data_IF_556100001287
#
_entry.id   IF_556100001287
#
_cell.length_a   1.000
_cell.length_b   1.000
_cell.length_c   1.000
_cell.angle_alpha   90.00
_cell.angle_beta   90.00
_cell.angle_gamma   90.00
#
_symmetry.space_group_name_H-M   'P 1'
#
loop_
_entity.id
_entity.type
_entity.pdbx_description
1 polymer ?
#
# COMPACT_ATOMS: atom_id res chain seq x y z
N UNK A 1 22.58 -17.89 -54.66
CA UNK A 1 23.68 -17.13 -55.25
C UNK A 1 22.42 -15.81 -55.51
N UNK A 2 22.66 -15.25 -55.60
CA UNK A 2 22.38 -13.39 -56.33
C UNK A 2 20.33 -13.04 -56.05
N UNK A 3 19.91 -12.14 -55.93
CA UNK A 3 20.32 -10.86 -56.20
C UNK A 3 19.54 -9.76 -56.02
N UNK A 4 20.28 -8.47 -55.45
CA UNK A 4 19.08 -7.13 -55.26
C UNK A 4 18.40 -6.58 -56.60
N UNK A 5 17.66 -5.70 -56.38
CA UNK A 5 17.26 -5.19 -57.23
C UNK A 5 16.87 -3.52 -56.26
N UNK A 6 17.73 -2.70 -56.25
CA UNK A 6 17.64 -1.74 -55.86
C UNK A 6 17.72 -0.33 -56.41
N UNK A 7 16.73 0.74 -56.64
CA UNK A 7 16.27 2.07 -57.40
C UNK A 7 15.76 2.76 -56.57
N UNK A 8 15.82 3.92 -56.18
CA UNK A 8 16.84 5.37 -56.38
C UNK A 8 15.95 5.87 -56.89
N UNK A 9 15.51 7.41 -56.87
CA UNK A 9 15.84 8.13 -56.20
C UNK A 9 14.73 9.39 -56.07
N UNK A 10 14.89 9.98 -54.34
CA UNK A 10 15.28 11.63 -54.81
C UNK A 10 14.25 12.43 -56.13
N UNK A 11 13.96 13.85 -55.22
CA UNK A 11 13.53 14.48 -54.35
C UNK A 11 13.05 16.08 -54.34
N UNK A 12 12.60 17.17 -53.74
CA UNK A 12 13.25 17.42 -52.43
C UNK A 12 11.94 18.69 -51.85
N UNK A 13 12.30 19.48 -50.30
CA UNK A 13 13.25 19.58 -49.99
C UNK A 13 13.32 20.64 -48.95
N UNK A 14 13.96 21.11 -47.35
CA UNK A 14 13.56 21.77 -46.75
C UNK A 14 12.37 22.08 -46.01
N UNK A 15 12.68 22.11 -44.54
CA UNK A 15 13.26 23.06 -44.06
C UNK A 15 13.66 22.50 -42.79
N UNK A 16 14.98 22.90 -42.04
CA UNK A 16 15.46 22.44 -40.43
C UNK A 16 14.14 23.05 -39.63
N UNK A 17 14.27 22.42 -38.26
CA UNK A 17 13.89 22.90 -37.09
C UNK A 17 14.54 21.81 -36.18
N UNK A 18 15.78 22.07 -35.56
CA UNK A 18 16.74 21.84 -34.70
C UNK A 18 15.75 22.50 -33.50
N UNK A 19 14.93 21.67 -32.46
CA UNK A 19 14.79 22.01 -31.46
C UNK A 19 15.68 20.67 -30.14
N UNK A 20 16.09 21.29 -29.42
CA UNK A 20 16.86 20.67 -28.04
C UNK A 20 15.62 20.14 -27.49
N UNK A 21 15.29 18.79 -27.67
CA UNK A 21 14.53 18.58 -26.76
C UNK A 21 15.38 18.04 -25.32
N UNK A 22 15.07 18.81 -24.63
CA UNK A 22 15.21 18.69 -23.07
C UNK A 22 15.17 17.43 -22.34
N UNK A 23 16.19 16.89 -22.22
CA UNK A 23 16.07 14.83 -21.54
C UNK A 23 15.93 16.08 -20.13
N UNK A 24 14.11 15.93 -19.86
CA UNK A 24 13.67 16.32 -18.59
C UNK A 24 14.23 14.81 -18.20
N UNK A 25 15.30 14.83 -17.21
CA UNK A 25 15.52 13.68 -16.21
C UNK A 25 14.59 13.91 -15.35
N UNK A 26 13.62 13.13 -14.65
CA UNK A 26 12.71 12.55 -14.25
C UNK A 26 13.29 12.51 -12.80
N UNK A 27 13.31 13.19 -11.64
CA UNK A 27 14.19 13.13 -10.58
C UNK A 27 13.49 11.89 -9.92
N UNK A 28 13.54 10.73 -10.32
CA UNK A 28 12.85 9.09 -9.55
C UNK A 28 13.43 9.48 -8.09
N UNK A 29 12.04 9.46 -7.16
CA UNK A 29 12.18 10.13 -5.94
C UNK A 29 12.87 9.56 -4.86
N UNK A 30 13.23 8.02 -5.52
CA UNK A 30 14.32 6.59 -5.20
C UNK A 30 15.71 7.53 -5.45
N UNK A 31 16.40 7.83 -4.79
CA UNK A 31 17.55 9.20 -4.39
C UNK A 31 18.94 8.21 -5.73
N UNK A 32 19.10 9.45 -6.37
CA UNK A 32 20.11 9.19 -7.83
C UNK A 32 21.85 8.01 -7.16
N UNK A 33 21.86 7.32 -8.27
CA UNK A 33 22.83 6.53 -7.84
C UNK A 33 24.12 7.13 -7.70
N UNK A 34 24.08 8.42 -8.01
CA UNK A 34 25.16 9.19 -7.74
C UNK A 34 25.52 9.73 -6.17
N UNK A 35 24.65 9.15 -5.18
CA UNK A 35 24.03 9.82 -3.77
C UNK A 35 25.55 8.83 -2.93
N UNK A 36 26.75 9.41 -2.96
CA UNK A 36 28.00 8.92 -2.97
C UNK A 36 27.77 8.47 -1.32
N UNK A 37 26.70 8.46 -0.24
CA UNK A 37 26.71 7.77 0.66
C UNK A 37 25.04 7.20 1.41
N UNK A 38 25.36 5.97 0.76
CA UNK A 38 24.22 4.99 1.22
C UNK A 38 23.87 5.48 2.89
N UNK A 39 23.02 6.07 3.15
CA UNK A 39 21.93 5.80 4.09
C UNK A 39 21.77 4.68 5.03
N UNK A 40 21.61 4.51 5.95
CA UNK A 40 21.74 3.26 7.02
C UNK A 40 19.99 2.91 6.46
N UNK A 41 19.05 3.37 6.37
CA UNK A 41 17.93 2.83 5.68
C UNK A 41 18.01 2.01 4.36
N UNK A 42 18.61 2.86 3.52
CA UNK A 42 19.03 2.62 2.65
C UNK A 42 20.05 0.80 2.17
N UNK A 43 21.17 0.99 3.53
CA UNK A 43 22.03 -0.23 3.61
C UNK A 43 20.80 -1.43 3.77
N UNK A 44 19.93 -1.35 4.85
CA UNK A 44 18.95 -2.38 5.47
C UNK A 44 18.21 -2.56 4.53
N UNK A 45 17.59 -1.69 3.87
CA UNK A 45 16.71 -1.86 2.60
C UNK A 45 17.39 -2.76 1.43
N UNK A 46 18.72 -2.43 0.86
CA UNK A 46 19.14 -3.44 0.00
C UNK A 46 19.62 -4.52 0.76
N UNK A 47 20.53 -4.90 1.68
CA UNK A 47 20.34 -6.28 2.51
C UNK A 47 19.12 -7.00 2.52
N UNK A 48 18.03 -7.11 2.80
CA UNK A 48 16.69 -7.33 2.52
C UNK A 48 16.12 -7.95 1.28
N UNK A 49 16.17 -7.07 0.65
CA UNK A 49 15.89 -7.05 -1.05
C UNK A 49 16.94 -8.35 -1.55
N UNK A 50 18.01 -8.65 -1.01
CA UNK A 50 18.86 -9.53 -1.83
C UNK A 50 18.68 -10.73 -1.92
N UNK A 51 18.33 -11.66 -2.63
CA UNK A 51 17.63 -13.03 -3.50
C UNK A 51 19.01 -14.15 -3.39
N UNK A 52 20.21 -13.58 -3.67
CA UNK A 52 21.36 -14.50 -3.25
C UNK A 52 22.55 -13.85 -3.02
N UNK A 53 23.18 -14.48 -1.85
CA UNK A 53 22.67 -15.65 -0.99
C UNK A 53 21.39 -14.51 -0.12
N UNK A 54 19.93 -15.17 0.23
CA UNK A 54 19.40 -14.95 0.79
C UNK A 54 19.59 -14.15 2.00
N UNK A 55 18.49 -13.33 2.56
CA UNK A 55 19.29 -12.31 3.98
C UNK A 55 19.44 -13.36 4.77
N UNK A 56 19.98 -13.65 6.04
CA UNK A 56 19.55 -13.72 7.45
C UNK A 56 18.16 -13.08 7.77
N UNK A 57 17.29 -13.79 8.81
CA UNK A 57 15.86 -13.01 8.56
C UNK A 57 15.92 -13.16 10.26
N UNK A 58 16.86 -13.70 11.31
CA UNK A 58 16.77 -13.90 12.65
C UNK A 58 16.84 -12.54 13.26
N UNK A 59 17.02 -11.35 12.85
CA UNK A 59 16.97 -9.85 12.99
C UNK A 59 15.53 -9.27 12.65
N UNK A 60 14.61 -10.37 11.90
CA UNK A 60 13.45 -9.33 11.96
C UNK A 60 12.18 -10.05 12.81
N UNK A 61 11.78 -9.07 13.11
CA UNK A 61 10.36 -9.09 14.11
C UNK A 61 9.50 -9.81 13.27
N UNK A 62 9.05 -10.66 14.74
CA UNK A 62 7.60 -11.44 13.88
C UNK A 62 6.57 -10.78 14.93
N UNK A 63 5.49 -10.18 14.18
CA UNK A 63 4.17 -10.01 15.41
C UNK A 63 3.65 -11.22 15.81
N UNK A 64 4.10 -12.01 15.51
CA UNK A 64 3.20 -13.39 15.63
C UNK A 64 3.99 -14.30 17.85
N UNK A 65 4.98 -13.68 17.38
CA UNK A 65 6.03 -14.67 18.36
C UNK A 65 6.82 -14.04 19.43
N UNK A 66 7.25 -12.71 18.47
CA UNK A 66 8.55 -11.78 18.96
C UNK A 66 8.06 -11.38 20.60
N UNK A 67 9.04 -11.24 21.57
CA UNK A 67 8.75 -10.63 22.74
C UNK A 67 9.22 -9.33 23.07
N UNK A 68 9.34 -8.44 21.86
CA UNK A 68 9.98 -7.00 21.82
C UNK A 68 8.49 -6.37 21.24
N UNK A 69 7.69 -7.01 20.97
CA UNK A 69 6.59 -6.00 21.34
C UNK A 69 5.80 -5.90 22.22
N UNK A 70 5.34 -4.69 22.95
CA UNK A 70 4.48 -4.04 23.86
C UNK A 70 2.59 -4.78 23.49
N UNK A 71 2.10 -5.69 24.84
CA UNK A 71 0.64 -5.64 24.18
C UNK A 71 -0.03 -4.90 24.76
N UNK A 72 -1.08 -4.41 24.41
CA UNK A 72 -1.74 -3.16 24.17
C UNK A 72 -2.81 -4.45 25.57
N UNK A 73 -3.00 -2.98 26.52
CA UNK A 73 -4.41 -3.86 27.28
C UNK A 73 -6.01 -4.31 26.46
N UNK A 74 -5.95 -5.59 26.56
CA UNK A 74 -7.49 -6.01 26.20
C UNK A 74 -8.75 -5.68 26.14
N UNK A 75 -8.37 -4.49 27.62
CA UNK A 75 -9.72 -3.46 28.17
C UNK A 75 -9.79 -2.88 26.87
N UNK A 76 -9.33 -2.22 26.32
CA UNK A 76 -8.81 -0.62 25.02
C UNK A 76 -9.47 -1.87 23.48
N UNK A 77 -9.55 -2.89 23.49
CA UNK A 77 -9.99 -4.01 22.26
C UNK A 77 -11.70 -3.51 22.74
N UNK A 78 -12.49 -3.14 23.89
CA UNK A 78 -13.83 -3.55 23.98
C UNK A 78 -14.21 -1.97 23.54
N UNK A 79 -14.82 -1.64 22.22
CA UNK A 79 -16.28 -1.02 21.93
C UNK A 79 -17.14 -1.58 22.23
N UNK A 80 -18.35 -0.87 22.80
CA UNK A 80 -19.56 -1.38 23.16
C UNK A 80 -20.31 -0.96 21.87
N UNK A 81 -19.73 -0.68 20.59
CA UNK A 81 -20.61 -0.70 19.81
C UNK A 81 -20.60 -1.55 18.88
N UNK A 82 -19.39 -2.78 18.96
CA UNK A 82 -19.26 -3.44 17.74
C UNK A 82 -20.51 -4.75 18.09
N UNK A 83 -20.78 -5.23 17.18
CA UNK A 83 -21.62 -6.47 17.54
C UNK A 83 -20.34 -7.70 17.23
N UNK A 84 -21.14 -8.92 17.60
CA UNK A 84 -20.51 -10.23 17.24
C UNK A 84 -20.77 -10.25 15.66
N UNK A 85 -21.97 -10.05 15.17
CA UNK A 85 -22.39 -10.21 13.77
C UNK A 85 -21.43 -9.19 12.79
N UNK A 86 -21.38 -8.45 12.96
CA UNK A 86 -20.48 -7.48 12.53
C UNK A 86 -19.08 -8.08 12.17
N UNK A 87 -18.40 -9.01 13.26
CA UNK A 87 -17.31 -9.52 13.19
C UNK A 87 -17.31 -11.14 12.55
N UNK A 88 -18.28 -11.39 12.05
CA UNK A 88 -18.72 -12.70 11.90
C UNK A 88 -18.91 -12.10 10.16
N UNK A 89 -19.80 -11.36 9.62
CA UNK A 89 -19.97 -11.04 8.44
C UNK A 89 -18.52 -10.31 7.61
N UNK A 90 -17.45 -10.02 8.48
CA UNK A 90 -16.57 -9.31 7.67
C UNK A 90 -15.73 -10.45 7.83
N UNK A 91 -15.68 -11.89 8.52
CA UNK A 91 -14.61 -13.49 8.27
C UNK A 91 -14.07 -13.02 9.24
N UNK A 92 -13.42 -11.74 10.46
CA UNK A 92 -12.84 -11.78 11.55
C UNK A 92 -12.90 -12.55 12.86
N UNK A 93 -11.63 -13.02 13.31
CA UNK A 93 -12.19 -13.76 14.85
C UNK A 93 -12.75 -12.89 15.82
N UNK A 94 -13.35 -13.58 17.05
CA UNK A 94 -13.99 -12.41 18.29
C UNK A 94 -12.89 -11.45 18.43
N UNK A 95 -13.48 -10.36 19.25
CA UNK A 95 -12.38 -9.58 19.91
C UNK A 95 -11.04 -10.15 20.89
N UNK A 96 -11.36 -11.18 21.73
CA UNK A 96 -10.98 -12.28 22.64
C UNK A 96 -9.94 -12.62 22.22
N UNK A 97 -9.85 -13.29 20.98
CA UNK A 97 -8.71 -13.49 20.25
C UNK A 97 -7.96 -12.71 19.49
N UNK A 98 -8.21 -11.38 19.67
CA UNK A 98 -7.24 -10.34 18.81
C UNK A 98 -6.27 -10.29 19.76
N UNK A 99 -4.58 -9.95 19.38
CA UNK A 99 -3.45 -9.37 20.22
C UNK A 99 -3.00 -8.21 19.40
N UNK A 100 -3.46 -7.69 19.98
CA UNK A 100 -2.57 -5.95 19.34
C UNK A 100 -1.69 -5.79 20.15
N UNK A 101 -0.59 -5.67 19.17
CA UNK A 101 0.96 -5.22 19.87
C UNK A 101 1.39 -3.62 18.83
N UNK A 102 2.55 -3.41 20.11
CA UNK A 102 2.69 -2.00 19.50
C UNK A 102 4.54 -2.22 20.13
N UNK A 103 4.94 -1.43 18.93
CA UNK A 103 6.55 -1.15 19.37
C UNK A 103 7.13 -0.17 20.04
N UNK A 104 8.32 -0.35 21.01
CA UNK A 104 8.69 0.47 22.52
C UNK A 104 9.09 1.61 21.48
N UNK A 105 8.84 2.90 22.06
CA UNK A 105 9.24 3.78 21.04
C UNK A 105 8.49 4.76 20.59
N UNK A 106 7.57 3.49 19.73
CA UNK A 106 6.82 3.90 18.39
C UNK A 106 5.46 4.43 18.36
N UNK A 107 5.08 5.36 19.26
CA UNK A 107 3.95 6.10 19.73
C UNK A 107 3.25 6.00 18.32
N UNK A 108 1.54 5.22 18.14
CA UNK A 108 0.65 5.16 17.21
C UNK A 108 0.85 4.35 16.22
N UNK A 109 2.09 3.36 16.44
CA UNK A 109 2.03 2.47 15.61
C UNK A 109 1.56 0.89 15.99
N UNK A 110 0.37 0.09 15.74
CA UNK A 110 0.09 -0.75 16.07
C UNK A 110 -0.04 -1.70 14.79
N UNK A 111 0.13 -2.85 15.77
CA UNK A 111 0.19 -4.30 14.15
C UNK A 111 -1.18 -5.21 15.01
N UNK A 112 -1.80 -5.85 13.95
CA UNK A 112 -2.89 -6.82 14.48
C UNK A 112 -2.49 -8.01 13.95
N UNK A 113 -2.01 -8.55 14.39
CA UNK A 113 -1.58 -10.07 13.76
C UNK A 113 -2.96 -11.03 13.72
N UNK A 114 -3.02 -11.52 12.47
CA UNK A 114 -4.19 -12.98 12.32
C UNK A 114 -5.85 -12.78 12.89
N UNK A 115 -5.82 -11.21 12.94
CA UNK A 115 -7.41 -11.13 12.42
C UNK A 115 -8.50 -11.85 12.10
N UNK A 116 -8.29 -12.68 10.60
CA UNK A 116 -9.06 -13.16 9.79
C UNK A 116 -9.10 -14.25 10.40
N UNK A 117 -10.39 -14.99 10.54
CA UNK A 117 -10.57 -16.77 10.73
C UNK A 117 -10.42 -17.26 9.20
N UNK A 118 -9.83 -18.68 9.03
CA UNK A 118 -8.90 -19.06 8.46
C UNK A 118 -9.52 -19.27 7.07
N UNK A 119 -11.52 -20.10 7.46
CA UNK A 119 -12.52 -19.93 6.10
C UNK A 119 -12.67 -18.53 5.79
N UNK A 120 -12.46 -17.40 6.17
CA UNK A 120 -12.86 -15.85 5.55
C UNK A 120 -11.46 -15.38 4.68
N UNK A 121 -10.22 -16.50 4.55
CA UNK A 121 -8.92 -15.61 4.15
C UNK A 121 -9.58 -15.87 2.23
N UNK A 122 -10.29 -16.92 1.51
CA UNK A 122 -10.71 -16.99 0.63
C UNK A 122 -11.97 -16.22 0.14
N UNK A 123 -12.60 -15.86 0.86
CA UNK A 123 -13.62 -14.45 0.89
C UNK A 123 -13.26 -13.44 0.69
N UNK A 124 -12.23 -13.05 1.57
CA UNK A 124 -11.33 -11.48 1.45
C UNK A 124 -10.63 -11.40 -0.13
N UNK A 125 -10.03 -12.47 -0.26
CA UNK A 125 -8.92 -12.73 -1.91
C UNK A 125 -9.87 -12.62 -2.55
N UNK A 126 -11.14 -12.95 -2.87
CA UNK A 126 -12.27 -13.01 -3.68
C UNK A 126 -12.54 -11.51 -3.81
N UNK A 127 -13.05 -10.69 -2.62
CA UNK A 127 -12.81 -9.30 -2.82
C UNK A 127 -12.11 -8.57 -3.18
N UNK A 128 -10.43 -9.09 -3.04
CA UNK A 128 -9.81 -7.74 -3.44
C UNK A 128 -9.33 -8.06 -5.01
N UNK A 129 -9.74 -9.39 -5.40
CA UNK A 129 -9.93 -9.65 -6.92
C UNK A 129 -10.73 -9.28 -7.78
N UNK A 130 -12.05 -8.23 -6.99
CA UNK A 130 -13.47 -7.94 -7.55
C UNK A 130 -13.21 -6.64 -7.75
N UNK A 131 -12.57 -6.19 -6.80
CA UNK A 131 -11.72 -4.41 -6.37
C UNK A 131 -11.02 -4.49 -7.81
N UNK A 132 -10.11 -5.25 -8.84
CA UNK A 132 -9.42 -5.01 -9.29
C UNK A 132 -10.29 -5.12 -11.09
N UNK A 133 -11.81 -4.79 -10.80
CA UNK A 133 -12.82 -5.53 -12.12
C UNK A 133 -12.93 -3.74 -12.30
N UNK A 134 -13.56 -3.34 -13.60
CA UNK A 134 -14.10 -1.93 -14.06
C UNK A 134 -15.31 -2.13 -12.82
N UNK A 135 -15.78 -0.63 -12.37
CA UNK A 135 -15.49 0.36 -13.11
C UNK A 135 -13.74 0.56 -12.42
N UNK A 136 -13.07 0.18 -11.22
CA UNK A 136 -12.16 0.56 -10.72
C UNK A 136 -10.74 0.70 -11.54
N UNK A 137 -9.97 2.01 -11.53
CA UNK A 137 -8.69 2.19 -11.89
C UNK A 137 -7.46 1.65 -11.50
N UNK A 138 -7.25 0.41 -11.82
CA UNK A 138 -5.68 -0.08 -11.98
C UNK A 138 -4.46 0.47 -12.77
N UNK A 139 -3.23 -0.12 -12.67
CA UNK A 139 -2.63 -0.52 -13.46
C UNK A 139 -2.39 -0.28 -14.69
N UNK A 140 -3.10 -1.03 -14.88
CA UNK A 140 -3.32 -1.78 -16.50
C UNK A 140 -4.69 -0.82 -17.61
N UNK A 141 -5.49 -0.42 -16.69
CA UNK A 141 -6.28 0.57 -17.18
C UNK A 141 -5.70 2.23 -17.32
N UNK A 142 -4.44 2.81 -16.55
CA UNK A 142 -3.93 3.74 -16.58
C UNK A 142 -2.81 3.48 -17.69
N UNK A 143 -2.66 2.26 -18.52
CA UNK A 143 -1.74 2.78 -19.53
C UNK A 143 -2.49 1.53 -20.81
N UNK A 144 -3.89 1.93 -20.83
CA UNK A 144 -4.83 1.93 -22.03
C UNK A 144 -5.23 0.39 -22.28
N UNK A 145 -4.30 -0.12 -21.37
CA UNK A 145 -5.01 -1.78 -21.36
C UNK A 145 -6.45 -2.40 -20.30
N UNK A 146 -7.47 -2.18 -20.67
CA UNK A 146 -8.77 -1.98 -20.03
C UNK A 146 -9.22 -3.57 -20.56
N UNK A 147 -9.11 -4.62 -19.66
CA UNK A 147 -10.10 -5.61 -19.84
C UNK A 147 -11.57 -5.42 -19.39
N UNK A 148 -12.68 -5.81 -19.77
CA UNK A 148 -14.26 -5.15 -19.89
C UNK A 148 -14.39 -6.53 -18.66
N UNK A 149 -14.06 -7.16 -18.22
CA UNK A 149 -14.19 -8.08 -17.17
C UNK A 149 -13.26 -9.29 -16.99
N UNK A 150 -12.79 -9.79 -15.82
CA UNK A 150 -12.03 -10.53 -15.71
C UNK A 150 -10.50 -10.53 -15.57
N UNK A 151 -10.14 -9.36 -14.84
CA UNK A 151 -8.96 -8.85 -15.10
C UNK A 151 -8.14 -10.00 -14.46
N UNK A 152 -8.63 -11.00 -13.23
CA UNK A 152 -7.65 -11.62 -12.70
C UNK A 152 -7.16 -12.56 -13.99
N UNK A 153 -8.01 -13.30 -14.57
CA UNK A 153 -7.65 -14.55 -15.34
C UNK A 153 -6.56 -13.92 -16.63
N UNK A 154 -7.20 -12.63 -17.25
CA UNK A 154 -6.61 -11.93 -18.66
C UNK A 154 -5.42 -11.31 -18.26
N UNK A 155 -4.90 -10.52 -17.20
CA UNK A 155 -4.26 -9.82 -16.88
C UNK A 155 -3.47 -9.80 -14.79
N UNK A 156 -4.18 -11.02 -14.36
CA UNK A 156 -3.50 -11.20 -13.19
C UNK A 156 -2.12 -11.16 -12.92
N UNK A 157 -1.20 -11.38 -13.60
CA UNK A 157 0.01 -11.73 -13.72
C UNK A 157 0.78 -10.33 -13.88
N UNK A 158 0.26 -9.23 -14.66
CA UNK A 158 0.82 -7.75 -14.45
C UNK A 158 -0.32 -6.67 -14.08
N UNK A 159 -1.22 -7.16 -13.30
CA UNK A 159 -1.60 -6.17 -12.12
C UNK A 159 -1.27 -6.20 -10.85
N UNK A 160 -0.92 -5.01 -10.47
CA UNK A 160 0.22 -4.05 -9.83
C UNK A 160 -0.74 -3.39 -8.36
N UNK A 161 -1.32 -2.67 -8.82
CA UNK A 161 -2.44 -1.80 -7.89
C UNK A 161 -3.84 -1.60 -8.65
N UNK A 162 -5.15 -1.37 -7.41
CA UNK A 162 -6.31 -0.66 -8.11
C UNK A 162 -6.35 0.41 -6.72
N UNK A 163 -7.11 1.36 -7.13
CA UNK A 163 -7.81 2.58 -6.92
C UNK A 163 -9.33 2.34 -6.03
N UNK A 164 -9.75 2.55 -5.18
CA UNK A 164 -11.10 2.60 -4.37
C UNK A 164 -11.79 3.91 -4.24
N UNK A 165 -12.90 4.32 -4.58
CA UNK A 165 -13.08 5.60 -4.33
C UNK A 165 -12.53 7.18 -4.47
N UNK A 166 -12.07 7.53 -3.87
CA UNK A 166 -11.35 8.87 -4.41
C UNK A 166 -10.14 8.91 -4.89
N UNK A 167 -9.98 9.10 -6.28
CA UNK A 167 -8.54 8.37 -6.81
C UNK A 167 -7.90 9.26 -6.74
N UNK A 168 -6.59 8.96 -5.97
CA UNK A 168 -5.54 10.27 -5.37
C UNK A 168 -5.04 10.63 -7.19
N UNK A 169 -4.57 12.05 -7.65
CA UNK A 169 -4.35 12.38 -8.03
C UNK A 169 -2.63 12.58 -8.37
N UNK A 170 -2.19 11.41 -8.83
CA UNK A 170 -0.45 11.79 -8.83
C UNK A 170 0.55 12.84 -9.23
N UNK A 171 -0.62 13.78 -10.62
CA UNK A 171 0.26 14.67 -11.11
C UNK A 171 0.14 15.82 -10.38
N UNK A 172 -1.12 16.65 -9.36
CA UNK A 172 -1.05 17.73 -8.65
C UNK A 172 -1.19 16.96 -7.57
N UNK A 173 -0.97 15.84 -6.63
CA UNK A 173 -0.39 15.11 -5.48
C UNK A 173 -2.10 15.75 -4.98
N UNK A 174 -3.08 16.20 -5.08
CA UNK A 174 -4.09 16.87 -4.66
C UNK A 174 -5.21 14.89 -4.66
N UNK A 175 -6.43 15.32 -4.08
CA UNK A 175 -7.66 14.31 -3.54
C UNK A 175 -9.02 15.26 -4.08
N UNK A 176 -9.86 14.77 -5.13
CA UNK A 176 -10.76 15.18 -5.87
C UNK A 176 -11.75 15.58 -4.69
N UNK A 177 -13.13 16.36 -4.38
CA UNK A 177 -13.83 16.73 -4.21
C UNK A 177 -15.22 15.51 -4.09
N UNK A 178 -14.97 14.26 -4.81
CA UNK A 178 -15.79 13.46 -5.16
C UNK A 178 -15.19 12.35 -5.51
N UNK A 179 -15.78 11.09 -5.61
CA UNK A 179 -14.99 9.98 -6.24
C UNK A 179 -16.12 8.58 -6.21
N UNK A 180 -16.30 7.68 -6.34
CA UNK A 180 -17.13 6.27 -6.19
C UNK A 180 -17.13 6.01 -4.65
N UNK A 181 -18.39 5.27 -4.55
CA UNK A 181 -18.50 4.82 -3.09
C UNK A 181 -17.72 4.00 -3.06
N UNK A 182 -17.00 3.62 -2.09
CA UNK A 182 -16.34 2.66 -1.14
C UNK A 182 -17.09 1.14 -1.24
N UNK A 183 -16.40 -0.51 -1.57
CA UNK A 183 -16.90 -1.50 -0.99
C UNK A 183 -17.67 -1.18 0.33
N UNK A 184 -18.73 -1.99 0.85
CA UNK A 184 -19.64 -1.14 2.22
C UNK A 184 -18.50 -2.07 3.14
N UNK A 185 -18.30 -3.47 2.87
CA UNK A 185 -17.43 -4.52 3.49
C UNK A 185 -15.97 -3.72 3.68
N UNK A 186 -15.35 -3.22 3.41
CA UNK A 186 -14.05 -2.10 3.54
C UNK A 186 -14.28 -1.10 4.73
N UNK A 187 -15.70 -0.40 4.17
CA UNK A 187 -16.05 1.04 5.13
C UNK A 187 -16.16 0.23 6.77
N UNK A 188 -17.47 -1.17 6.63
CA UNK A 188 -17.40 -1.73 8.21
C UNK A 188 -16.12 -1.97 8.40
N UNK A 189 -15.25 -3.02 8.13
CA UNK A 189 -14.00 -3.31 8.26
C UNK A 189 -12.74 -1.91 8.83
N UNK A 190 -12.86 -1.05 8.13
CA UNK A 190 -12.09 0.32 8.65
C UNK A 190 -12.70 0.80 10.25
N UNK A 191 -14.22 0.88 10.06
CA UNK A 191 -15.30 1.29 11.66
C UNK A 191 -14.78 0.09 12.27
N UNK A 192 -14.83 -0.82 12.07
CA UNK A 192 -14.20 -2.11 12.95
C UNK A 192 -12.96 -0.96 13.85
N UNK A 193 -12.12 -1.53 13.25
CA UNK A 193 -10.70 -1.21 13.30
C UNK A 193 -10.08 0.38 13.94
N UNK A 194 -11.18 1.12 13.42
CA UNK A 194 -10.56 2.98 13.97
C UNK A 194 -12.04 2.34 15.07
N UNK A 195 -12.58 2.06 15.54
CA UNK A 195 -13.62 1.93 17.00
C UNK A 195 -13.05 1.48 18.13
N UNK A 196 -11.58 0.80 17.97
CA UNK A 196 -11.01 0.29 19.02
C UNK A 196 -9.77 1.54 19.61
N UNK A 197 -10.29 1.37 21.33
CA UNK A 197 -9.45 2.82 21.38
C UNK A 197 -7.91 2.91 22.10
N UNK A 198 -7.16 2.74 20.69
CA UNK A 198 -5.91 2.31 20.86
C UNK A 198 -5.16 3.40 21.11
N UNK A 199 -5.76 4.54 20.53
CA UNK A 199 -5.83 5.70 21.15
C UNK A 199 -5.89 6.19 22.67
N UNK A 200 -5.19 5.48 23.75
CA UNK A 200 -5.29 5.73 24.89
C UNK A 200 -5.85 7.68 25.26
N UNK A 201 -7.24 7.93 25.74
CA UNK A 201 -7.47 9.05 25.97
C UNK A 201 -6.66 9.90 27.12
N UNK A 202 -5.42 8.85 27.63
CA UNK A 202 -4.77 9.73 28.64
C UNK A 202 -3.31 10.67 28.01
N UNK A 203 -3.59 10.80 26.80
CA UNK A 203 -2.44 11.48 26.00
C UNK A 203 -2.97 13.19 25.52
N UNK A 204 -4.34 12.98 25.17
CA UNK A 204 -4.91 14.59 24.71
C UNK A 204 -5.60 15.16 26.22
N UNK A 205 -4.42 16.12 25.85
CA UNK A 205 -4.69 17.10 26.96
C UNK A 205 -3.99 17.57 28.51
N UNK A 206 -2.44 16.40 28.75
CA UNK A 206 -2.20 16.44 30.10
C UNK A 206 -0.88 16.48 30.26
N UNK A 207 0.39 16.80 29.03
CA UNK A 207 1.71 17.19 29.59
C UNK A 207 2.19 18.16 28.46
N UNK A 208 1.43 19.13 27.72
CA UNK A 208 1.60 20.53 27.66
C UNK A 208 2.22 21.33 28.76
N UNK A 209 2.11 21.71 30.17
CA UNK A 209 2.25 22.62 31.06
C UNK A 209 3.29 22.19 31.85
N UNK A 210 3.90 21.53 32.24
CA UNK A 210 5.58 21.46 33.25
C UNK A 210 6.77 21.47 32.47
N UNK A 211 7.19 22.50 31.28
CA UNK A 211 8.51 22.34 31.18
C UNK A 211 8.12 24.08 30.87
N UNK A 212 8.11 24.68 31.92
CA UNK A 212 8.58 26.42 31.77
C UNK A 212 7.70 26.32 33.31
N UNK A 213 8.88 27.09 33.67
CA UNK A 213 9.05 26.99 35.82
C UNK A 213 9.49 25.92 35.92
N UNK A 214 11.44 26.02 36.04
CA UNK A 214 12.17 26.22 36.93
C UNK A 214 12.95 26.67 35.86
#
# INVERSE_FOLDING_TARGET
MNGSQKLRNNSDGSSADRRDSEESHGSDHYGSDGDLRSTLFKKIFKTYKRRVPPPDLSGVLDPSYSNEFGIINRQLLHSNSLTGSELEQLGLKPLEEWNVKTLKDRLGLYIIPDVLRDDAVEMWLRRVFQYAEPPNVTNLTAHGTSPKSDVLRLAGKSLRWTTLGVAYNWDTKDYPLSGDALPEELVQLADVISSLDLISKRHRWGQFKQIVEL
#
